data_IF_565151565264
#
_entry.id   IF_565151565264
#
_cell.length_a   1.000
_cell.length_b   1.000
_cell.length_c   1.000
_cell.angle_alpha   90.00
_cell.angle_beta   90.00
_cell.angle_gamma   90.00
#
_symmetry.space_group_name_H-M   'P 1'
#
loop_
_entity.id
_entity.type
_entity.pdbx_description
1 polymer ?
#
# COMPACT_ATOMS: atom_id res chain seq x y z
N UNK A 1 -13.34 38.17 -14.51
CA UNK A 1 -15.16 37.64 -14.06
C UNK A 1 -15.75 37.02 -15.39
N UNK A 2 -15.78 35.80 -14.77
CA UNK A 2 -16.41 34.79 -15.75
C UNK A 2 -17.66 34.35 -15.31
N UNK A 3 -18.56 34.65 -15.97
CA UNK A 3 -19.91 34.82 -15.60
C UNK A 3 -20.61 33.18 -15.78
N UNK A 4 -21.04 32.27 -14.51
CA UNK A 4 -20.97 31.13 -15.32
C UNK A 4 -22.34 30.76 -15.67
N UNK A 5 -22.72 30.14 -16.80
CA UNK A 5 -23.85 29.79 -17.36
C UNK A 5 -24.65 29.43 -16.31
N UNK A 6 -25.71 30.56 -15.90
CA UNK A 6 -27.01 29.79 -15.58
C UNK A 6 -27.55 29.33 -16.38
N UNK A 7 -28.30 28.38 -16.57
CA UNK A 7 -29.29 27.99 -17.50
C UNK A 7 -29.59 26.73 -16.66
N UNK A 8 -31.10 27.44 -15.42
CA UNK A 8 -31.62 26.78 -14.65
C UNK A 8 -33.04 26.19 -14.86
N UNK A 9 -33.12 26.71 -16.76
CA UNK A 9 -34.26 26.15 -17.43
C UNK A 9 -34.08 24.80 -17.85
N UNK A 10 -32.74 24.02 -18.27
CA UNK A 10 -32.90 22.78 -19.01
C UNK A 10 -32.47 21.68 -17.60
N UNK A 11 -32.81 22.31 -16.68
CA UNK A 11 -33.12 21.07 -15.52
C UNK A 11 -34.40 20.46 -15.40
N UNK A 12 -35.56 20.81 -15.32
CA UNK A 12 -36.99 21.15 -15.30
C UNK A 12 -37.46 20.26 -16.38
N UNK A 13 -36.61 19.92 -17.45
CA UNK A 13 -37.42 19.17 -18.66
C UNK A 13 -36.54 18.00 -18.55
N UNK A 14 -35.77 17.52 -18.27
CA UNK A 14 -35.01 16.14 -17.83
C UNK A 14 -35.88 14.87 -17.18
N UNK A 15 -36.62 13.93 -18.07
CA UNK A 15 -37.58 13.24 -16.99
C UNK A 15 -36.91 12.56 -16.89
N UNK A 16 -35.75 11.90 -16.32
CA UNK A 16 -35.31 11.12 -15.39
C UNK A 16 -35.44 12.04 -14.07
N UNK A 17 -34.69 13.16 -14.31
CA UNK A 17 -34.56 13.32 -13.01
C UNK A 17 -35.75 13.89 -12.42
N UNK A 18 -37.07 14.14 -13.18
CA UNK A 18 -38.07 13.98 -12.11
C UNK A 18 -38.95 12.94 -11.64
N UNK A 19 -38.35 11.49 -12.45
CA UNK A 19 -38.54 10.72 -11.50
C UNK A 19 -37.67 10.13 -10.12
N UNK A 20 -36.56 11.14 -10.23
CA UNK A 20 -35.88 10.68 -8.84
C UNK A 20 -36.37 11.89 -7.41
N UNK A 21 -37.55 12.74 -8.34
CA UNK A 21 -37.92 13.51 -6.89
C UNK A 21 -39.49 13.00 -7.22
N UNK A 22 -40.28 12.69 -8.08
CA UNK A 22 -41.44 11.99 -7.33
C UNK A 22 -41.17 10.88 -6.92
N UNK A 23 -40.30 10.33 -6.81
CA UNK A 23 -40.38 8.61 -5.96
C UNK A 23 -40.68 8.49 -4.18
N UNK A 24 -40.01 10.20 -3.69
CA UNK A 24 -39.65 10.25 -2.67
C UNK A 24 -41.41 11.15 -1.59
N UNK A 25 -42.48 11.38 -2.58
CA UNK A 25 -43.84 11.94 -1.77
C UNK A 25 -44.52 10.59 -1.60
N UNK A 26 -44.35 9.35 -1.85
CA UNK A 26 -45.47 8.27 -1.43
C UNK A 26 -45.00 7.39 -0.74
N UNK A 27 -44.19 7.95 0.24
CA UNK A 27 -44.03 6.90 1.35
C UNK A 27 -45.28 7.16 2.63
N UNK A 28 -46.40 6.72 3.25
CA UNK A 28 -46.88 6.53 3.95
C UNK A 28 -45.80 6.39 5.30
N UNK A 29 -46.19 7.50 6.26
CA UNK A 29 -45.54 7.67 7.10
C UNK A 29 -46.29 6.62 8.29
N UNK A 30 -45.60 5.39 8.64
CA UNK A 30 -45.49 4.32 9.04
C UNK A 30 -44.59 4.28 10.17
N UNK A 31 -44.45 4.64 11.39
CA UNK A 31 -43.42 4.14 12.61
C UNK A 31 -43.02 2.89 12.01
N UNK A 32 -41.80 2.91 11.93
CA UNK A 32 -41.42 1.14 12.60
C UNK A 32 -39.73 1.18 12.23
N UNK A 33 -39.32 2.58 11.79
CA UNK A 33 -37.97 2.48 10.84
C UNK A 33 -36.35 3.04 11.49
N UNK A 34 -37.12 3.05 12.89
CA UNK A 34 -35.68 3.31 13.67
C UNK A 34 -34.51 2.65 13.62
N UNK A 35 -34.69 1.56 13.29
CA UNK A 35 -33.55 0.48 13.43
C UNK A 35 -32.40 0.51 12.29
N UNK A 36 -32.82 0.78 11.09
CA UNK A 36 -32.12 0.72 9.95
C UNK A 36 -31.42 1.97 10.01
N UNK A 37 -31.10 2.96 10.74
CA UNK A 37 -30.27 4.11 11.04
C UNK A 37 -29.50 3.62 12.09
N UNK A 38 -29.47 2.83 12.58
CA UNK A 38 -28.33 1.98 13.72
C UNK A 38 -27.70 1.26 13.08
N UNK A 39 -27.85 0.25 12.43
CA UNK A 39 -27.26 -0.26 11.52
C UNK A 39 -26.55 -0.39 10.21
N UNK A 40 -26.87 1.03 9.81
CA UNK A 40 -26.06 1.91 8.86
C UNK A 40 -24.76 2.79 9.76
N UNK A 41 -25.36 3.10 10.50
CA UNK A 41 -23.96 4.14 11.80
C UNK A 41 -22.96 3.15 12.17
N UNK A 42 -23.38 1.80 12.46
CA UNK A 42 -22.22 0.94 12.77
C UNK A 42 -21.64 -0.38 11.79
N UNK A 43 -22.62 0.21 10.24
CA UNK A 43 -21.13 -0.67 9.47
C UNK A 43 -20.55 0.54 8.87
N UNK A 44 -20.64 1.94 8.48
CA UNK A 44 -19.53 2.89 8.41
C UNK A 44 -18.32 2.89 9.18
N UNK A 45 -18.37 2.57 10.49
CA UNK A 45 -16.64 2.25 11.33
C UNK A 45 -15.75 1.95 10.83
N UNK A 46 -16.52 0.23 10.13
CA UNK A 46 -15.89 -1.06 9.40
C UNK A 46 -14.72 -0.43 8.27
N UNK A 47 -15.94 0.32 7.67
CA UNK A 47 -15.21 0.57 6.01
C UNK A 47 -13.90 1.65 6.24
N UNK A 48 -14.24 2.61 6.82
CA UNK A 48 -13.61 4.03 7.31
C UNK A 48 -11.89 2.92 7.86
N UNK A 49 -12.19 2.12 9.13
CA UNK A 49 -10.99 1.33 9.34
C UNK A 49 -9.98 0.77 8.33
N UNK A 50 -10.91 0.09 8.23
CA UNK A 50 -10.17 -1.08 6.44
C UNK A 50 -9.54 -0.11 5.60
N UNK A 51 -9.92 0.91 5.09
CA UNK A 51 -8.68 2.09 4.35
C UNK A 51 -7.70 2.47 4.85
N UNK A 52 -8.06 3.03 6.08
CA UNK A 52 -6.71 3.43 6.89
C UNK A 52 -5.95 2.30 7.14
N UNK A 53 -6.38 0.74 7.56
CA UNK A 53 -5.21 0.12 7.32
C UNK A 53 -4.93 -0.40 6.04
N UNK A 54 -5.39 -0.03 4.61
CA UNK A 54 -4.57 -0.31 3.60
C UNK A 54 -4.06 0.93 3.76
N UNK A 55 -4.24 2.13 3.75
CA UNK A 55 -3.05 2.86 3.31
C UNK A 55 -1.64 2.73 4.70
N UNK A 56 -2.21 2.82 5.70
CA UNK A 56 -0.63 2.63 6.59
C UNK A 56 0.06 1.11 6.15
N UNK A 57 -0.32 0.19 5.66
CA UNK A 57 -0.43 -1.02 5.11
C UNK A 57 0.83 -0.46 4.06
N UNK A 58 0.42 0.29 3.12
CA UNK A 58 1.05 0.73 1.79
C UNK A 58 1.99 1.44 1.64
N UNK A 59 1.92 2.15 3.36
CA UNK A 59 3.20 3.37 3.48
C UNK A 59 4.05 2.60 4.44
N UNK A 60 3.83 1.27 5.19
CA UNK A 60 4.85 0.60 5.36
C UNK A 60 5.60 -0.11 4.25
N UNK A 61 5.04 -0.34 3.66
CA UNK A 61 5.51 -1.48 2.79
C UNK A 61 6.41 -0.42 1.90
N UNK A 62 6.29 1.05 1.33
CA UNK A 62 7.31 1.40 0.97
C UNK A 62 7.86 1.93 1.46
N UNK A 63 8.49 1.93 3.10
CA UNK A 63 9.15 2.58 3.81
C UNK A 63 10.43 1.12 3.84
N UNK A 64 9.97 -0.10 3.87
CA UNK A 64 10.46 -1.22 3.79
C UNK A 64 11.63 -1.14 2.56
N UNK A 65 10.76 -0.94 1.20
CA UNK A 65 10.73 -0.40 0.57
C UNK A 65 12.71 0.25 0.19
N UNK A 66 12.25 1.32 1.16
CA UNK A 66 13.52 1.95 1.03
C UNK A 66 14.87 1.71 2.19
N UNK A 67 14.10 0.72 3.21
CA UNK A 67 15.18 0.71 4.38
C UNK A 67 15.56 -0.43 4.21
N UNK A 68 15.31 -1.26 3.20
CA UNK A 68 16.25 -2.84 2.55
C UNK A 68 17.46 -2.56 2.30
N UNK A 69 17.41 -1.65 1.14
CA UNK A 69 18.91 -1.32 0.30
C UNK A 69 19.26 -0.23 1.25
N UNK A 70 18.99 0.40 2.02
CA UNK A 70 19.87 1.19 3.06
C UNK A 70 20.43 0.29 3.60
N UNK A 71 20.31 -0.57 4.70
CA UNK A 71 20.45 -1.46 5.38
C UNK A 71 21.85 -2.22 4.98
N UNK A 72 21.12 -2.64 3.73
CA UNK A 72 22.36 -3.50 2.71
C UNK A 72 23.73 -2.53 2.45
N UNK A 73 23.31 -1.29 2.09
CA UNK A 73 24.83 -0.23 1.86
C UNK A 73 25.08 -0.03 3.26
N UNK A 74 24.42 0.66 4.30
CA UNK A 74 24.83 0.79 5.41
C UNK A 74 25.84 -0.22 5.92
N UNK A 75 25.55 -1.42 6.18
CA UNK A 75 26.39 -2.92 7.14
C UNK A 75 27.16 -3.27 5.54
N UNK A 76 27.52 -2.97 4.42
CA UNK A 76 28.85 -3.19 3.33
C UNK A 76 29.60 -1.53 3.71
N UNK A 77 28.71 -0.49 4.14
CA UNK A 77 29.94 0.58 4.54
C UNK A 77 30.70 0.34 5.82
N UNK A 78 29.76 -0.54 6.71
CA UNK A 78 30.44 -0.68 7.98
C UNK A 78 31.54 -1.99 8.01
N UNK A 79 31.35 -2.91 7.28
CA UNK A 79 32.14 -4.14 6.87
C UNK A 79 33.60 -3.79 6.05
N UNK A 80 33.60 -2.72 5.49
CA UNK A 80 34.80 -1.80 4.65
C UNK A 80 35.31 -1.46 5.70
N UNK A 81 34.47 -1.02 6.79
CA UNK A 81 35.51 0.33 8.36
C UNK A 81 35.86 -1.11 9.28
N UNK A 82 36.57 -2.25 8.84
CA UNK A 82 36.58 -3.29 9.90
C UNK A 82 35.68 -3.26 11.07
N UNK A 83 34.36 -2.97 11.32
CA UNK A 83 33.03 -3.13 12.17
C UNK A 83 33.38 -4.58 12.83
N UNK A 84 33.58 -5.72 11.82
CA UNK A 84 32.89 -6.77 11.75
C UNK A 84 31.95 -7.65 12.08
N UNK A 85 31.79 -8.50 12.47
CA UNK A 85 30.54 -9.84 12.63
C UNK A 85 29.14 -8.98 12.23
N UNK A 86 28.83 -8.01 13.38
CA UNK A 86 27.59 -6.83 13.86
C UNK A 86 27.36 -6.07 12.08
N UNK A 87 28.33 -5.65 11.39
CA UNK A 87 27.82 -5.04 9.77
C UNK A 87 27.45 -6.23 9.06
N UNK A 88 27.71 -7.55 9.34
CA UNK A 88 27.33 -9.09 8.76
C UNK A 88 25.53 -8.69 8.88
N UNK A 89 25.20 -8.58 9.98
CA UNK A 89 24.02 -8.47 10.63
C UNK A 89 23.32 -7.22 9.94
N UNK A 90 23.37 -6.22 10.02
CA UNK A 90 22.67 -4.92 9.19
C UNK A 90 22.49 -5.49 8.01
N UNK A 91 23.63 -6.09 7.12
CA UNK A 91 23.46 -5.91 6.05
C UNK A 91 22.46 -7.65 5.78
N UNK A 92 22.24 -7.97 6.67
CA UNK A 92 21.19 -9.45 6.47
C UNK A 92 20.10 -9.04 6.57
N UNK A 93 19.51 -8.07 7.53
CA UNK A 93 18.05 -7.54 7.70
C UNK A 93 17.41 -6.56 6.23
N UNK A 94 18.39 -6.62 5.18
CA UNK A 94 18.20 -6.10 4.19
C UNK A 94 16.67 -7.34 3.29
N UNK A 95 17.37 -8.51 2.81
CA UNK A 95 16.42 -9.54 2.62
C UNK A 95 14.84 -9.38 3.51
N UNK A 96 15.10 -9.46 4.56
CA UNK A 96 14.18 -9.61 5.91
C UNK A 96 12.94 -8.41 5.69
N UNK A 97 13.46 -7.23 5.61
CA UNK A 97 12.85 -6.15 5.07
C UNK A 97 11.88 -6.20 4.13
N UNK A 98 12.87 -6.71 3.13
CA UNK A 98 11.99 -6.26 1.49
C UNK A 98 10.85 -7.67 1.99
N UNK A 99 10.97 -8.36 2.35
CA UNK A 99 10.09 -9.93 2.12
C UNK A 99 8.87 -9.23 2.56
N UNK A 100 9.04 -8.40 4.13
CA UNK A 100 7.92 -8.15 4.67
C UNK A 100 7.11 -6.74 4.46
N UNK A 101 8.39 -6.10 3.53
CA UNK A 101 7.49 -4.74 2.51
C UNK A 101 6.73 -5.59 1.24
N UNK A 102 6.93 -6.87 0.55
CA UNK A 102 6.25 -7.92 -0.09
C UNK A 102 4.61 -8.07 0.33
N UNK A 103 5.32 -8.50 2.21
CA UNK A 103 3.81 -8.80 1.95
C UNK A 103 3.01 -7.62 3.19
N UNK A 104 3.02 -6.72 3.26
CA UNK A 104 2.54 -5.67 3.51
C UNK A 104 1.86 -5.60 2.44
N UNK A 105 2.38 -4.85 1.35
CA UNK A 105 1.93 -4.27 0.21
C UNK A 105 0.80 -5.48 -0.24
N UNK A 106 1.10 -6.83 0.11
CA UNK A 106 -0.53 -7.53 -0.20
C UNK A 106 -1.51 -7.42 1.08
N UNK A 107 -1.10 -7.35 2.14
CA UNK A 107 -2.37 -6.30 3.07
C UNK A 107 -3.07 -5.32 2.33
N UNK A 108 -1.96 -4.42 1.59
CA UNK A 108 -2.64 -2.86 1.55
C UNK A 108 -3.37 -3.34 0.38
N UNK A 109 -3.65 -4.09 -0.24
CA UNK A 109 -4.50 -4.90 -1.69
C UNK A 109 -5.72 -5.48 -1.19
N UNK A 110 -5.25 -6.21 0.14
CA UNK A 110 -6.40 -6.50 0.52
C UNK A 110 -7.59 -5.99 1.04
N UNK A 111 -7.70 -5.17 1.50
CA UNK A 111 -7.77 -3.40 1.90
C UNK A 111 -8.33 -2.62 0.74
N UNK A 112 -7.98 -3.04 -0.81
CA UNK A 112 -8.41 -2.13 -1.98
C UNK A 112 -7.52 -0.62 -2.07
N UNK A 113 -6.03 -0.28 -1.35
CA UNK A 113 -5.48 0.02 -1.52
C UNK A 113 -4.06 0.03 -2.47
N UNK A 114 -3.99 0.53 -3.51
CA UNK A 114 -2.72 1.05 -4.59
C UNK A 114 -1.49 0.62 -3.85
N UNK A 115 -1.02 -0.42 -3.22
CA UNK A 115 0.54 -0.46 -3.01
C UNK A 115 1.61 -1.23 -3.97
N UNK A 116 0.91 -0.66 -4.83
CA UNK A 116 1.95 -1.33 -6.04
C UNK A 116 3.44 -1.00 -6.43
N UNK A 117 3.62 0.49 -5.74
CA UNK A 117 5.05 0.93 -5.92
C UNK A 117 6.10 0.31 -4.71
N UNK A 118 5.65 0.20 -3.52
CA UNK A 118 5.99 -0.67 -2.55
C UNK A 118 6.31 -1.71 -2.78
N UNK A 119 6.05 -2.90 -3.75
CA UNK A 119 5.88 -4.25 -4.24
C UNK A 119 7.03 -4.23 -4.95
N UNK A 120 6.71 -3.65 -6.31
CA UNK A 120 8.25 -3.49 -7.30
C UNK A 120 9.23 -3.03 -6.71
N UNK A 121 9.41 -1.86 -5.40
CA UNK A 121 11.07 -1.42 -5.12
C UNK A 121 11.47 -2.45 -4.16
N UNK A 122 10.05 -3.11 -3.25
CA UNK A 122 10.64 -4.48 -2.40
C UNK A 122 11.45 -5.59 -3.31
N UNK A 123 10.19 -5.57 -4.34
CA UNK A 123 10.69 -6.90 -5.49
C UNK A 123 12.42 -6.60 -6.01
N UNK A 124 12.71 -5.54 -6.53
CA UNK A 124 13.59 -5.32 -7.05
C UNK A 124 15.09 -5.00 -6.36
N UNK A 125 14.48 -4.59 -4.76
CA UNK A 125 15.61 -4.89 -3.78
C UNK A 125 16.01 -6.39 -3.87
N UNK A 126 14.72 -7.06 -3.31
CA UNK A 126 15.31 -8.79 -2.95
C UNK A 126 16.19 -9.54 -4.17
N UNK A 127 15.48 -8.83 -5.82
CA UNK A 127 16.63 -9.27 -6.74
C UNK A 127 17.75 -8.73 -6.92
N UNK A 128 17.94 -7.79 -6.39
CA UNK A 128 19.19 -7.10 -6.03
C UNK A 128 20.22 -7.86 -5.26
N UNK A 129 19.48 -7.95 -4.07
CA UNK A 129 20.86 -8.71 -3.10
C UNK A 129 20.86 -10.09 -3.80
N UNK A 130 19.56 -11.27 -4.12
CA UNK A 130 19.98 -12.40 -4.80
C UNK A 130 21.32 -12.38 -5.58
N UNK A 131 20.90 -11.51 -6.68
CA UNK A 131 22.14 -10.87 -7.82
C UNK A 131 23.56 -11.02 -7.08
N UNK A 132 23.77 -10.09 -6.27
CA UNK A 132 24.94 -10.25 -5.51
C UNK A 132 25.37 -11.44 -4.50
N UNK A 133 24.10 -11.55 -3.61
CA UNK A 133 25.03 -13.22 -3.53
C UNK A 133 25.12 -14.25 -4.06
N UNK A 134 24.71 -14.19 -5.42
CA UNK A 134 24.75 -15.03 -6.36
C UNK A 134 26.24 -14.58 -6.85
N UNK A 135 26.29 -13.76 -7.12
CA UNK A 135 27.90 -13.18 -7.50
C UNK A 135 29.13 -13.57 -6.76
N UNK A 136 28.83 -13.43 -5.23
CA UNK A 136 29.68 -13.90 -3.95
C UNK A 136 30.02 -15.35 -4.30
N UNK A 137 29.09 -16.08 -4.32
CA UNK A 137 29.42 -17.78 -4.28
C UNK A 137 29.94 -17.99 -6.14
N UNK A 138 29.50 -17.47 -6.55
CA UNK A 138 31.03 -17.18 -7.85
C UNK A 138 32.10 -17.01 -7.98
N UNK A 139 32.07 -16.23 -7.61
CA UNK A 139 33.72 -15.67 -7.09
C UNK A 139 33.99 -16.61 -6.20
N UNK A 140 33.65 -16.82 -4.82
CA UNK A 140 33.65 -17.91 -4.19
C UNK A 140 34.76 -19.28 -4.90
N UNK A 141 33.60 -19.52 -5.65
CA UNK A 141 33.72 -20.62 -6.15
C UNK A 141 34.74 -21.11 -7.45
N UNK A 142 35.27 -19.65 -8.02
CA UNK A 142 36.08 -19.64 -8.84
C UNK A 142 37.38 -19.42 -8.29
N UNK A 143 37.65 -18.82 -6.78
CA UNK A 143 38.96 -18.80 -6.40
C UNK A 143 39.18 -19.98 -5.61
N UNK A 144 38.11 -21.04 -5.38
CA UNK A 144 38.37 -22.31 -5.01
C UNK A 144 38.94 -23.12 -5.69
N UNK A 145 38.81 -22.92 -7.59
CA UNK A 145 39.85 -24.30 -8.18
C UNK A 145 40.91 -23.23 -8.50
N UNK A 146 41.20 -21.82 -8.00
CA UNK A 146 42.54 -22.07 -8.16
C UNK A 146 43.85 -22.20 -7.14
N UNK A 147 43.57 -22.22 -6.12
CA UNK A 147 44.21 -23.35 -5.14
C UNK A 147 44.04 -24.40 -4.92
#
# INVERSE_FOLDING_TARGET
MSQLPQNDEDFDYNPEYAKLYQEDDSQPSDAEDTDDWSQRASEQPSEVQGAQDGERAANFSLLFGFLGPLSFFLGFWLLVQGLGPSSLMISLAAPVLNILGIWQGRVAQRHGTRALEGRILNGLGLCFFIGIAALFMYIANALSHIN
#
